data_IF_271748514146
#
_entry.id   IF_271748514146
#
_cell.length_a   1.000
_cell.length_b   1.000
_cell.length_c   1.000
_cell.angle_alpha   90.00
_cell.angle_beta   90.00
_cell.angle_gamma   90.00
#
_symmetry.space_group_name_H-M   'P 1'
#
loop_
_entity.id
_entity.type
_entity.pdbx_description
1 polymer ?
#
# COMPACT_ATOMS: atom_id res chain seq x y z
N UNK A 1 20.94 51.56 53.83
CA UNK A 1 20.08 50.40 54.17
C UNK A 1 20.87 49.46 54.05
N UNK A 2 20.55 48.07 54.84
CA UNK A 2 21.43 46.69 54.71
C UNK A 2 21.14 45.91 53.46
N UNK A 3 21.67 45.13 53.25
CA UNK A 3 21.86 44.13 51.70
C UNK A 3 20.78 43.28 52.32
N UNK A 4 20.28 42.60 51.42
CA UNK A 4 20.18 40.97 50.65
C UNK A 4 19.85 40.72 48.83
N UNK A 5 20.87 39.96 49.00
CA UNK A 5 20.91 39.37 47.22
C UNK A 5 20.15 38.10 47.66
N UNK A 6 19.23 37.56 46.71
CA UNK A 6 19.18 36.13 46.56
C UNK A 6 18.90 35.96 44.75
N UNK A 7 19.63 34.89 44.54
CA UNK A 7 19.52 34.90 42.76
C UNK A 7 18.51 33.49 42.88
N UNK A 8 17.93 33.73 41.83
CA UNK A 8 16.54 32.36 41.66
C UNK A 8 17.35 31.58 40.23
N UNK A 9 17.47 30.19 40.65
CA UNK A 9 18.09 28.89 40.26
C UNK A 9 18.05 29.11 38.31
N UNK A 10 18.64 28.13 37.83
CA UNK A 10 18.76 27.32 36.34
C UNK A 10 17.38 26.55 36.81
N UNK A 11 16.98 26.48 35.83
CA UNK A 11 16.08 24.96 35.48
C UNK A 11 15.94 24.74 34.52
N UNK A 12 16.87 24.38 33.75
CA UNK A 12 17.31 24.06 31.75
C UNK A 12 16.61 22.08 32.11
N UNK A 13 14.92 22.32 31.97
CA UNK A 13 13.88 21.28 31.50
C UNK A 13 14.20 21.12 30.03
N UNK A 14 15.50 20.09 29.54
CA UNK A 14 15.46 19.39 28.19
C UNK A 14 14.66 18.40 28.91
N UNK A 15 13.19 19.05 28.43
CA UNK A 15 12.20 17.79 28.06
C UNK A 15 13.08 17.44 26.30
N UNK A 16 13.68 16.50 26.80
CA UNK A 16 13.65 15.38 25.64
C UNK A 16 12.35 14.83 25.03
N UNK A 17 11.91 15.42 23.85
CA UNK A 17 11.00 14.73 23.33
C UNK A 17 11.39 13.63 22.77
N UNK A 18 11.28 12.26 24.01
CA UNK A 18 10.80 11.04 23.02
C UNK A 18 9.79 10.84 21.98
N UNK A 19 10.23 11.49 20.77
CA UNK A 19 9.61 11.27 19.61
C UNK A 19 9.86 9.52 19.65
N UNK A 20 8.90 9.18 20.45
CA UNK A 20 7.67 7.82 20.88
C UNK A 20 7.59 7.55 19.30
N UNK A 21 8.15 7.51 18.52
CA UNK A 21 7.55 7.22 17.04
C UNK A 21 6.79 5.77 16.98
N UNK A 22 5.71 5.64 17.08
CA UNK A 22 4.75 4.60 17.19
C UNK A 22 5.55 3.66 15.52
N UNK A 23 5.97 2.42 16.07
CA UNK A 23 6.86 2.07 15.13
C UNK A 23 5.19 1.45 13.75
N UNK A 24 5.54 2.71 13.04
CA UNK A 24 4.66 2.66 12.09
C UNK A 24 4.44 1.30 11.29
N UNK A 25 3.30 0.62 10.99
CA UNK A 25 3.42 -0.60 10.23
C UNK A 25 3.88 0.14 8.40
N UNK A 26 4.80 -0.80 8.43
CA UNK A 26 5.58 -0.49 7.16
C UNK A 26 5.03 -0.86 5.70
N UNK A 27 3.20 -1.48 5.69
CA UNK A 27 2.36 -1.71 4.69
C UNK A 27 1.89 0.04 4.41
N UNK A 28 1.94 0.65 5.64
CA UNK A 28 1.21 2.10 5.34
C UNK A 28 2.35 2.95 4.56
N UNK A 29 3.95 2.65 4.14
CA UNK A 29 4.45 3.49 3.59
C UNK A 29 5.45 3.02 2.62
N UNK A 30 3.99 1.43 1.87
CA UNK A 30 3.94 1.22 0.29
C UNK A 30 3.07 2.00 -0.14
N UNK A 31 3.20 3.01 -1.35
CA UNK A 31 2.41 3.63 -2.09
C UNK A 31 2.01 2.50 -3.56
N UNK A 32 0.55 2.61 -3.48
CA UNK A 32 0.16 1.94 -4.64
C UNK A 32 -0.54 2.38 -6.02
N UNK A 33 -0.06 2.34 -6.84
CA UNK A 33 -0.54 3.36 -8.03
C UNK A 33 -0.99 2.22 -9.08
N UNK A 34 -2.52 1.92 -9.62
CA UNK A 34 -3.00 1.35 -10.90
C UNK A 34 -2.14 2.33 -11.70
N UNK A 35 -1.94 1.36 -13.28
CA UNK A 35 -1.66 1.56 -14.26
C UNK A 35 -2.45 1.95 -15.04
N UNK A 36 -2.91 2.35 -16.17
CA UNK A 36 -3.16 2.74 -17.42
C UNK A 36 -2.82 1.79 -18.25
N UNK A 37 -3.04 0.45 -18.43
CA UNK A 37 -3.47 -0.81 -19.53
C UNK A 37 -4.18 -0.56 -20.49
N UNK A 38 -4.19 0.40 -20.95
CA UNK A 38 -4.99 0.98 -22.31
C UNK A 38 -6.66 1.03 -21.90
N UNK A 39 -7.35 1.56 -22.70
CA UNK A 39 -8.66 1.66 -22.37
C UNK A 39 -9.42 0.55 -23.01
N UNK A 40 -9.56 -0.22 -22.20
CA UNK A 40 -11.06 -0.99 -22.26
C UNK A 40 -12.08 -0.68 -22.09
N UNK A 41 -13.13 -0.54 -22.84
CA UNK A 41 -14.49 0.32 -23.33
C UNK A 41 -14.56 0.10 -21.70
N UNK A 42 -15.25 0.39 -20.73
CA UNK A 42 -16.34 0.26 -19.91
C UNK A 42 -15.01 -0.30 -18.65
N UNK A 43 -14.32 -0.08 -18.26
CA UNK A 43 -13.01 -0.74 -17.29
C UNK A 43 -12.29 0.59 -16.47
N UNK A 44 -12.39 0.46 -15.14
CA UNK A 44 -11.44 1.52 -14.64
C UNK A 44 -9.98 1.21 -14.57
N UNK A 45 -9.32 2.22 -14.76
CA UNK A 45 -7.78 2.16 -15.03
C UNK A 45 -6.83 0.83 -14.60
N UNK A 46 -6.15 0.32 -14.63
CA UNK A 46 -5.48 -0.90 -14.17
C UNK A 46 -6.37 -2.04 -14.77
N UNK A 47 -7.10 -2.27 -15.31
CA UNK A 47 -8.22 -3.26 -15.39
C UNK A 47 -8.02 -3.82 -16.65
N UNK A 48 -7.85 -5.33 -16.78
CA UNK A 48 -7.86 -5.95 -18.10
C UNK A 48 -8.25 -7.19 -17.78
N UNK A 49 -8.66 -7.56 -19.10
CA UNK A 49 -9.12 -9.19 -19.49
C UNK A 49 -8.07 -9.74 -19.81
N UNK A 50 -7.19 -11.20 -19.51
CA UNK A 50 -6.78 -11.71 -19.56
C UNK A 50 -6.72 -12.75 -20.92
N UNK A 51 -6.04 -13.55 -21.69
CA UNK A 51 -6.44 -14.54 -22.75
C UNK A 51 -7.56 -15.94 -22.07
N UNK A 52 -7.51 -16.32 -21.23
CA UNK A 52 -8.14 -17.10 -20.02
C UNK A 52 -9.39 -16.42 -19.59
N UNK A 53 -9.62 -15.28 -20.02
CA UNK A 53 -10.76 -14.65 -19.33
C UNK A 53 -11.18 -14.30 -17.76
N UNK A 54 -9.86 -13.60 -17.47
CA UNK A 54 -9.82 -13.41 -16.22
C UNK A 54 -9.78 -12.01 -15.87
N UNK A 55 -10.33 -11.14 -14.81
CA UNK A 55 -10.16 -9.97 -14.76
C UNK A 55 -8.65 -9.83 -13.74
N UNK A 56 -8.13 -9.57 -14.32
CA UNK A 56 -6.57 -8.94 -13.85
C UNK A 56 -6.93 -7.21 -13.40
N UNK A 57 -5.64 -6.52 -12.38
CA UNK A 57 -5.78 -5.48 -11.96
C UNK A 57 -4.23 -5.13 -12.10
N UNK A 58 -3.66 -4.27 -13.08
CA UNK A 58 -2.18 -4.34 -13.43
C UNK A 58 -1.90 -2.38 -12.50
N UNK A 59 -0.84 -2.84 -11.62
CA UNK A 59 -0.03 -1.26 -10.96
C UNK A 59 1.06 -1.57 -10.83
N UNK A 60 1.74 -0.77 -9.89
CA UNK A 60 3.26 -0.66 -9.01
C UNK A 60 2.73 -0.28 -7.51
N UNK A 61 3.84 -0.55 -6.95
CA UNK A 61 3.73 -0.53 -5.48
C UNK A 61 5.11 0.03 -5.78
N UNK A 62 5.70 1.21 -4.67
CA UNK A 62 6.64 1.91 -4.50
C UNK A 62 7.02 2.12 -2.81
N UNK A 63 8.02 1.47 -2.83
CA UNK A 63 8.85 1.78 -1.00
C UNK A 63 8.65 2.82 -0.60
N UNK A 64 8.10 3.22 -0.31
CA UNK A 64 8.54 4.63 0.79
C UNK A 64 9.04 4.62 1.88
N UNK A 65 9.21 3.72 2.32
CA UNK A 65 9.90 3.60 3.46
C UNK A 65 11.84 4.10 3.48
N UNK A 66 12.06 4.25 4.75
CA UNK A 66 13.72 4.34 4.72
C UNK A 66 14.07 2.99 4.98
N UNK A 67 13.96 1.93 4.82
CA UNK A 67 14.53 0.73 4.57
C UNK A 67 14.31 0.04 3.41
N UNK A 68 14.85 -0.87 3.31
CA UNK A 68 15.16 -2.11 2.20
C UNK A 68 13.30 -3.07 2.97
N UNK A 69 12.84 -3.11 1.71
CA UNK A 69 11.55 -4.18 2.56
C UNK A 69 11.87 -5.18 1.34
N UNK A 70 11.32 -6.77 2.24
CA UNK A 70 11.06 -7.77 1.04
C UNK A 70 10.12 -7.53 0.15
N UNK A 71 9.64 -9.05 -0.18
CA UNK A 71 8.57 -8.95 -0.90
C UNK A 71 7.08 -8.32 -0.67
N UNK A 72 6.79 -8.00 -1.13
CA UNK A 72 5.60 -6.97 -0.95
C UNK A 72 4.29 -7.76 -1.83
N UNK A 73 3.77 -8.07 -0.10
CA UNK A 73 2.16 -8.29 -0.86
C UNK A 73 0.97 -7.60 -0.88
N UNK A 74 0.67 -8.05 -1.83
CA UNK A 74 -0.72 -7.40 -2.32
C UNK A 74 -1.93 -7.82 -2.46
N UNK A 75 -3.38 -7.68 -1.68
CA UNK A 75 -4.87 -8.20 -1.56
C UNK A 75 -5.34 -7.39 -2.52
N UNK A 76 -6.65 -7.97 -3.22
CA UNK A 76 -7.65 -7.16 -4.31
C UNK A 76 -8.59 -7.62 -4.03
N UNK A 77 -9.76 -6.59 -4.24
CA UNK A 77 -11.06 -6.96 -4.07
C UNK A 77 -12.06 -6.22 -5.53
N UNK A 78 -12.95 -7.00 -5.78
CA UNK A 78 -14.15 -6.85 -6.84
C UNK A 78 -15.32 -6.75 -6.00
N UNK A 79 -15.77 -5.51 -6.66
CA UNK A 79 -17.49 -5.29 -6.07
C UNK A 79 -18.36 -5.30 -7.02
N UNK A 80 -19.41 -5.65 -6.52
CA UNK A 80 -20.58 -5.28 -7.44
C UNK A 80 -21.15 -4.11 -7.26
N UNK A 81 -22.21 -3.74 -8.08
CA UNK A 81 -22.96 -3.00 -8.33
C UNK A 81 -23.82 -1.92 -6.20
N UNK A 82 -23.91 -3.56 -5.68
CA UNK A 82 -24.54 -3.69 -4.67
C UNK A 82 -23.52 -3.82 -3.48
N UNK A 83 -22.66 -3.39 -4.13
CA UNK A 83 -21.23 -3.76 -3.02
C UNK A 83 -21.18 -4.82 -2.42
N UNK A 84 -21.37 -5.90 -3.02
CA UNK A 84 -21.22 -7.42 -2.70
C UNK A 84 -19.24 -7.66 -3.47
N UNK A 85 -18.77 -8.04 -2.72
CA UNK A 85 -17.49 -9.21 -3.44
C UNK A 85 -17.45 -10.23 -3.93
N UNK A 86 -17.53 -9.60 -5.32
CA UNK A 86 -17.48 -10.90 -6.45
C UNK A 86 -16.48 -11.94 -6.34
N UNK A 87 -15.17 -11.33 -6.26
CA UNK A 87 -13.97 -12.21 -6.39
C UNK A 87 -12.57 -11.01 -5.42
N UNK A 88 -11.47 -12.14 -4.91
CA UNK A 88 -10.57 -11.62 -4.56
C UNK A 88 -9.29 -12.09 -5.03
N UNK A 89 -8.27 -11.51 -5.15
CA UNK A 89 -7.20 -11.93 -5.43
C UNK A 89 -5.97 -11.66 -4.50
N UNK A 90 -5.12 -11.90 -4.69
CA UNK A 90 -3.74 -11.66 -3.47
C UNK A 90 -2.29 -11.60 -4.85
N UNK A 91 -1.56 -10.89 -4.83
CA UNK A 91 0.11 -10.79 -5.58
C UNK A 91 1.18 -10.63 -4.62
N UNK A 92 2.16 -11.20 -4.63
CA UNK A 92 3.71 -10.81 -4.07
C UNK A 92 4.87 -10.29 -5.38
N UNK A 93 5.52 -8.97 -5.14
CA UNK A 93 6.05 -8.67 -6.14
C UNK A 93 6.99 -9.91 -6.49
N UNK A 94 7.61 -9.94 -7.97
CA UNK A 94 8.53 -10.43 -8.26
C UNK A 94 9.83 -10.52 -7.52
N UNK A 95 10.75 -9.28 -7.52
CA UNK A 95 11.62 -8.63 -6.91
C UNK A 95 11.86 -9.68 -5.29
N UNK A 96 12.73 -10.26 -4.86
CA UNK A 96 12.58 -10.65 -3.62
C UNK A 96 13.02 -9.36 -2.49
N UNK A 97 13.45 -8.26 -2.94
CA UNK A 97 13.45 -7.23 -2.06
C UNK A 97 12.95 -5.97 -2.83
N UNK A 98 12.64 -4.78 -2.43
CA UNK A 98 12.16 -3.88 -3.02
C UNK A 98 13.32 -2.65 -1.96
N UNK A 99 14.17 -1.71 -2.35
CA UNK A 99 14.95 -0.81 -1.81
C UNK A 99 14.07 0.49 -1.56
N UNK A 100 14.64 1.67 -0.96
CA UNK A 100 13.75 2.43 -0.54
C UNK A 100 13.77 3.64 -1.94
N UNK A 101 12.47 4.11 -2.19
CA UNK A 101 12.26 4.74 -3.07
C UNK A 101 12.14 3.37 -4.79
N UNK A 102 12.00 2.50 -4.61
CA UNK A 102 12.56 1.78 -5.83
C UNK A 102 11.13 1.10 -6.33
N UNK A 103 10.47 0.70 -7.32
CA UNK A 103 8.89 0.57 -8.03
C UNK A 103 8.98 -1.03 -8.64
N UNK A 104 7.90 -1.73 -7.88
CA UNK A 104 8.16 -2.97 -8.38
C UNK A 104 6.78 -3.13 -8.90
N UNK A 105 6.21 -3.96 -10.49
CA UNK A 105 5.00 -4.10 -11.61
C UNK A 105 4.08 -5.10 -10.46
N UNK A 106 2.80 -4.81 -9.85
CA UNK A 106 1.86 -5.74 -9.30
C UNK A 106 1.20 -6.05 -10.39
N UNK A 107 0.68 -7.19 -10.50
CA UNK A 107 -0.81 -7.88 -11.24
C UNK A 107 -1.16 -8.69 -10.99
N UNK A 108 -2.68 -8.41 -10.16
CA UNK A 108 -3.88 -9.18 -9.71
C UNK A 108 -4.35 -9.49 -10.42
N UNK A 109 -4.46 -11.45 -10.32
CA UNK A 109 -5.34 -12.33 -11.05
C UNK A 109 -6.76 -12.53 -10.19
N UNK A 110 -8.25 -12.45 -10.67
CA UNK A 110 -9.45 -12.82 -9.93
C UNK A 110 -9.75 -13.82 -10.96
N UNK A 111 -9.17 -14.65 -10.05
CA UNK A 111 -9.51 -16.73 -11.05
C UNK A 111 -11.04 -16.70 -10.39
N UNK A 112 -11.68 -16.40 -9.95
CA UNK A 112 -13.41 -15.96 -9.89
C UNK A 112 -14.00 -15.38 -10.53
N UNK A 113 -13.49 -14.10 -11.06
CA UNK A 113 -13.72 -13.20 -11.60
C UNK A 113 -13.80 -13.16 -13.03
N UNK A 114 -14.90 -13.76 -13.83
CA UNK A 114 -14.36 -14.82 -15.20
C UNK A 114 -15.91 -14.26 -16.09
N UNK A 115 -15.50 -14.42 -17.75
CA UNK A 115 -16.89 -13.98 -18.36
C UNK A 115 -17.88 -12.97 -18.13
N UNK A 116 -19.14 -13.63 -17.90
CA UNK A 116 -19.93 -12.43 -18.15
C UNK A 116 -20.20 -11.99 -16.26
N UNK A 117 -19.48 -12.27 -15.38
CA UNK A 117 -19.74 -12.12 -13.96
C UNK A 117 -18.25 -10.68 -13.96
N UNK A 118 -17.16 -10.39 -14.80
CA UNK A 118 -16.34 -9.44 -15.29
C UNK A 118 -17.70 -8.40 -15.32
N UNK A 119 -18.08 -8.32 -16.04
CA UNK A 119 -19.06 -7.22 -16.63
C UNK A 119 -20.40 -6.45 -15.30
N UNK A 120 -20.38 -7.58 -14.28
CA UNK A 120 -20.51 -6.99 -13.07
C UNK A 120 -19.73 -6.15 -11.79
N UNK A 121 -18.54 -6.24 -12.23
CA UNK A 121 -17.58 -5.72 -11.03
C UNK A 121 -17.66 -4.12 -11.93
N UNK A 122 -17.92 -2.87 -10.20
CA UNK A 122 -18.15 -1.67 -10.70
C UNK A 122 -17.34 -0.69 -9.79
N UNK A 123 -16.70 -1.54 -8.47
CA UNK A 123 -15.66 -1.32 -8.07
C UNK A 123 -14.51 -1.67 -7.95
N UNK A 124 -13.10 -1.44 -7.78
CA UNK A 124 -12.39 -2.54 -6.84
C UNK A 124 -11.31 -1.67 -5.76
N UNK A 125 -10.62 -2.76 -5.03
CA UNK A 125 -9.81 -2.23 -4.29
C UNK A 125 -9.03 -2.83 -3.84
N UNK A 126 -7.07 -2.51 -3.87
CA UNK A 126 -6.04 -3.20 -3.48
C UNK A 126 -5.71 -2.35 -2.23
N UNK A 127 -5.15 -3.22 -1.67
CA UNK A 127 -4.41 -2.84 -0.19
C UNK A 127 -2.73 -3.73 -0.18
N UNK A 128 -2.31 -3.05 0.85
CA UNK A 128 -0.80 -3.97 0.99
C UNK A 128 -1.14 -4.69 2.11
N UNK A 129 -1.00 -5.89 2.35
CA UNK A 129 -1.02 -6.96 2.97
C UNK A 129 -0.26 -7.43 3.68
N UNK A 130 1.06 -7.29 2.91
CA UNK A 130 2.44 -7.56 4.41
C UNK A 130 3.50 -6.68 3.29
N UNK A 131 4.19 -5.93 4.34
CA UNK A 131 5.49 -5.33 4.18
C UNK A 131 6.38 -5.71 5.22
N UNK A 132 7.42 -6.45 4.76
CA UNK A 132 8.01 -6.44 5.90
C UNK A 132 9.87 -6.28 5.30
N UNK A 133 10.33 -5.96 6.83
CA UNK A 133 12.23 -5.19 6.23
C UNK A 133 12.55 -6.84 6.37
N UNK A 134 13.71 -6.50 5.23
CA UNK A 134 14.47 -7.70 5.00
C UNK A 134 15.51 -8.00 6.29
N UNK A 135 15.92 -9.07 6.86
CA UNK A 135 16.63 -9.36 7.70
C UNK A 135 18.32 -9.00 7.67
#
# INVERSE_FOLDING_TARGET
MKATAVPFLVGLLMLGGFSTSLAADLKDKVKVETLSVGLHPGMDPGMYICASNHLHIKGTVQNMAGVTLGKIKMGGKAFGADGKILGTATFSTKQATLGPSEKAEINLEFLTVTGPLIQQVKKHQLDVVEALPTP
#
